data_IF_446513555163
#
_entry.id   IF_446513555163
#
_cell.length_a   1.000
_cell.length_b   1.000
_cell.length_c   1.000
_cell.angle_alpha   90.00
_cell.angle_beta   90.00
_cell.angle_gamma   90.00
#
_symmetry.space_group_name_H-M   'P 1'
#
loop_
_entity.id
_entity.type
_entity.pdbx_description
1 polymer ?
#
# COMPACT_ATOMS: atom_id res chain seq x y z
N UNK A 1 16.89 -4.19 8.24
CA UNK A 1 17.27 -4.66 7.32
C UNK A 1 16.16 -5.66 6.48
N UNK A 2 15.61 -5.45 4.93
CA UNK A 2 15.04 -6.25 3.63
C UNK A 2 15.67 -7.62 4.06
N UNK A 3 14.94 -8.44 4.58
CA UNK A 3 15.48 -9.90 4.12
C UNK A 3 15.22 -9.95 2.47
N UNK A 4 16.63 -9.79 1.92
CA UNK A 4 16.91 -10.23 0.76
C UNK A 4 16.29 -11.46 0.27
N UNK A 5 15.83 -11.53 -1.16
CA UNK A 5 15.32 -12.83 -1.76
C UNK A 5 15.80 -14.25 -1.48
N UNK A 6 15.57 -15.06 -0.49
CA UNK A 6 16.34 -16.17 -0.38
C UNK A 6 16.04 -17.19 -1.59
N UNK A 7 17.00 -17.74 -1.97
CA UNK A 7 17.52 -18.60 -2.85
C UNK A 7 16.48 -19.94 -2.57
N UNK A 8 15.63 -20.11 -3.51
CA UNK A 8 14.79 -21.31 -3.18
C UNK A 8 13.37 -20.78 -2.45
N UNK A 9 12.98 -19.63 -1.52
CA UNK A 9 12.19 -19.61 -1.35
C UNK A 9 10.86 -18.83 -2.66
N UNK A 10 10.07 -19.25 -2.49
CA UNK A 10 8.62 -19.23 -3.64
C UNK A 10 9.30 -19.53 -5.13
N UNK A 11 10.33 -20.79 -5.41
CA UNK A 11 10.36 -21.35 -6.04
C UNK A 11 9.83 -22.32 -6.91
N UNK A 12 8.17 -22.34 -6.92
CA UNK A 12 7.32 -23.14 -7.39
C UNK A 12 7.26 -22.84 -8.81
N UNK A 13 7.93 -23.62 -9.87
CA UNK A 13 7.81 -23.27 -11.31
C UNK A 13 6.63 -22.88 -11.79
N UNK A 14 5.61 -23.20 -11.44
CA UNK A 14 4.07 -23.40 -11.60
C UNK A 14 3.60 -21.91 -11.18
N UNK A 15 3.88 -21.27 -10.26
CA UNK A 15 3.53 -19.99 -9.40
C UNK A 15 4.16 -18.75 -10.85
N UNK A 16 5.39 -19.11 -11.18
CA UNK A 16 6.36 -18.06 -11.42
C UNK A 16 6.10 -17.78 -13.49
N UNK A 17 5.18 -19.36 -13.60
CA UNK A 17 4.41 -19.52 -14.92
C UNK A 17 2.85 -19.18 -15.37
N UNK A 18 2.71 -18.39 -13.95
CA UNK A 18 0.67 -17.60 -14.50
C UNK A 18 1.14 -16.79 -15.05
N UNK A 19 -0.03 -16.93 -16.19
CA UNK A 19 -0.01 -15.02 -16.46
C UNK A 19 -0.77 -14.00 -15.50
N UNK A 20 -0.12 -13.09 -15.04
CA UNK A 20 -0.82 -12.39 -14.05
C UNK A 20 -0.57 -10.99 -14.35
N UNK A 21 -0.69 -10.91 -16.00
CA UNK A 21 -0.38 -9.54 -16.51
C UNK A 21 0.57 -8.81 -16.81
N UNK A 22 0.37 -7.89 -17.31
CA UNK A 22 1.82 -6.56 -17.45
C UNK A 22 2.02 -6.10 -16.78
N UNK A 23 3.54 -6.65 -15.82
CA UNK A 23 4.43 -5.92 -14.98
C UNK A 23 4.52 -4.42 -15.36
N UNK A 24 4.98 -3.99 -16.93
CA UNK A 24 5.21 -3.06 -17.09
C UNK A 24 3.95 -1.90 -16.84
N UNK A 25 3.04 -2.00 -16.21
CA UNK A 25 1.79 -1.34 -16.05
C UNK A 25 1.81 -0.66 -14.75
N UNK A 26 2.88 -1.16 -14.32
CA UNK A 26 3.09 -0.56 -12.78
C UNK A 26 4.10 -0.29 -12.51
N UNK A 27 5.30 0.27 -11.13
CA UNK A 27 6.08 0.34 -10.60
C UNK A 27 6.20 0.66 -9.05
N UNK A 28 7.66 0.32 -8.63
CA UNK A 28 7.72 0.03 -7.41
C UNK A 28 7.63 1.46 -6.60
N UNK A 29 7.55 2.72 -6.87
CA UNK A 29 6.90 3.73 -6.15
C UNK A 29 8.16 3.80 -5.17
N UNK A 30 9.77 3.94 -5.46
CA UNK A 30 10.69 3.81 -4.34
C UNK A 30 11.42 4.75 -4.75
N UNK A 31 11.07 5.64 -6.17
CA UNK A 31 12.50 6.88 -6.40
C UNK A 31 12.88 7.55 -5.88
N UNK A 32 14.75 7.96 -5.88
CA UNK A 32 15.08 8.78 -4.95
C UNK A 32 14.55 10.60 -5.47
N UNK A 33 15.54 11.15 -4.16
CA UNK A 33 15.45 12.60 -4.67
C UNK A 33 14.07 13.52 -4.58
N UNK A 34 13.18 12.85 -3.65
CA UNK A 34 11.92 13.29 -3.31
C UNK A 34 12.21 14.80 -2.46
N UNK A 35 10.75 15.60 -2.59
CA UNK A 35 10.88 16.52 -1.95
C UNK A 35 10.86 16.32 -0.38
N UNK A 36 10.10 17.37 0.65
CA UNK A 36 10.27 16.93 1.94
C UNK A 36 9.31 16.74 2.14
N UNK A 37 8.02 16.89 1.30
CA UNK A 37 6.67 15.63 1.74
C UNK A 37 6.78 14.51 1.20
N UNK A 38 6.38 13.57 1.90
CA UNK A 38 6.15 12.19 1.57
C UNK A 38 4.86 11.88 1.92
N UNK A 39 4.18 11.05 1.01
CA UNK A 39 2.79 10.35 1.44
C UNK A 39 2.81 8.65 1.17
N UNK A 40 3.30 7.95 2.02
CA UNK A 40 3.31 6.89 2.11
C UNK A 40 2.56 5.85 1.97
N UNK A 41 1.80 5.71 1.13
CA UNK A 41 0.93 4.21 0.50
C UNK A 41 1.58 3.08 1.42
N UNK A 42 0.76 2.20 2.13
CA UNK A 42 1.14 0.95 2.83
C UNK A 42 -0.23 0.01 2.94
N UNK A 43 0.47 -1.01 1.81
CA UNK A 43 -0.14 -2.13 1.34
C UNK A 43 0.25 -3.70 2.18
N UNK A 44 -1.13 -4.60 1.96
CA UNK A 44 -0.30 -5.95 2.08
C UNK A 44 0.50 -6.28 1.07
N UNK A 45 -0.34 -5.87 0.04
CA UNK A 45 0.66 -6.02 -1.64
C UNK A 45 -0.21 -7.58 -2.27
N UNK A 46 0.17 -7.71 -3.49
CA UNK A 46 -0.33 -8.50 -4.10
C UNK A 46 0.32 -8.95 -5.22
N UNK A 47 0.42 -10.25 -5.90
CA UNK A 47 2.01 -10.44 -6.63
C UNK A 47 1.08 -10.78 -7.97
N UNK A 48 -0.37 -10.15 -8.01
CA UNK A 48 -1.06 -10.07 -9.27
C UNK A 48 -0.78 -8.67 -10.14
N UNK A 49 -0.13 -8.89 -11.24
CA UNK A 49 0.52 -7.64 -12.32
C UNK A 49 -0.76 -7.14 -12.09
N UNK A 50 -2.18 -7.64 -13.08
CA UNK A 50 -3.46 -6.52 -13.43
C UNK A 50 -4.13 -5.91 -11.89
N UNK A 51 -3.92 -6.93 -11.00
CA UNK A 51 -4.66 -6.27 -9.82
C UNK A 51 -3.80 -5.24 -8.81
N UNK A 52 -2.44 -5.42 -8.68
CA UNK A 52 -1.20 -4.47 -8.34
C UNK A 52 -1.40 -3.02 -9.34
N UNK A 53 -1.86 -3.24 -10.93
CA UNK A 53 -1.93 -1.98 -11.63
C UNK A 53 -3.00 -0.98 -11.68
N UNK A 54 -4.25 -1.89 -11.48
CA UNK A 54 -5.94 -1.81 -11.01
C UNK A 54 -6.36 -0.97 -9.62
N UNK A 55 -5.36 -1.80 -9.02
CA UNK A 55 -6.39 -1.97 -7.63
C UNK A 55 -5.45 -0.58 -6.59
N UNK A 56 -3.76 -1.53 -6.50
CA UNK A 56 -2.89 -0.68 -5.20
C UNK A 56 -2.81 0.55 -6.13
N UNK A 57 -1.87 0.38 -7.56
CA UNK A 57 -1.45 2.07 -8.49
C UNK A 57 -2.57 2.95 -8.61
N UNK A 58 -4.16 2.29 -8.29
CA UNK A 58 -5.58 2.82 -9.00
C UNK A 58 -5.32 4.12 -7.46
N UNK A 59 -5.00 3.38 -6.26
CA UNK A 59 -5.68 3.90 -4.88
C UNK A 59 -4.05 5.12 -4.89
N UNK A 60 -2.79 4.94 -5.21
CA UNK A 60 -1.70 5.66 -5.49
C UNK A 60 -1.99 6.92 -6.59
N UNK A 61 -2.23 6.44 -7.36
CA UNK A 61 -2.08 7.40 -8.44
C UNK A 61 -3.37 8.47 -8.45
N UNK A 62 -4.79 8.02 -7.34
CA UNK A 62 -5.53 9.04 -7.22
C UNK A 62 -5.33 9.87 -5.91
N UNK A 63 -4.12 9.29 -4.93
CA UNK A 63 -3.56 9.72 -4.29
C UNK A 63 -2.44 11.30 -4.56
N UNK A 64 -1.83 10.66 -5.39
CA UNK A 64 -1.10 11.92 -6.18
C UNK A 64 -1.88 12.83 -7.06
N UNK A 65 -2.63 12.72 -7.88
CA UNK A 65 -3.47 13.53 -8.10
C UNK A 65 -4.48 14.50 -7.12
N UNK A 66 -4.69 13.89 -5.74
CA UNK A 66 -5.29 14.79 -5.06
C UNK A 66 -3.93 15.25 -4.13
N UNK A 67 -2.63 15.25 -4.09
CA UNK A 67 -1.72 15.96 -3.27
C UNK A 67 -0.71 15.88 -4.34
N UNK A 68 -1.15 16.95 -5.51
CA UNK A 68 0.52 17.39 -6.36
C UNK A 68 1.87 17.35 -5.97
N UNK A 69 1.56 18.28 -4.78
CA UNK A 69 2.67 18.27 -3.90
C UNK A 69 3.55 17.66 -3.02
N UNK A 70 2.80 16.36 -3.04
CA UNK A 70 3.36 15.12 -2.31
C UNK A 70 3.49 14.06 -3.10
N UNK A 71 5.11 13.65 -2.53
CA UNK A 71 5.81 12.38 -3.19
C UNK A 71 4.54 11.32 -2.66
N UNK A 72 4.08 10.63 -3.42
CA UNK A 72 3.61 9.80 -3.30
C UNK A 72 4.71 8.03 -3.38
N UNK A 73 4.46 7.51 -2.07
CA UNK A 73 5.36 6.28 -2.24
C UNK A 73 5.03 5.15 -2.03
N UNK A 74 5.13 4.27 -2.20
CA UNK A 74 4.56 2.73 -1.77
C UNK A 74 5.59 2.02 -0.77
N UNK A 75 5.26 1.05 0.04
CA UNK A 75 5.36 -0.31 0.72
C UNK A 75 4.81 -1.30 0.94
N UNK A 76 5.08 -2.42 0.71
CA UNK A 76 4.65 -3.87 0.78
C UNK A 76 4.79 -4.34 2.89
N UNK A 77 3.58 -4.75 3.28
CA UNK A 77 3.77 -5.49 4.26
C UNK A 77 3.78 -7.08 4.09
N UNK A 78 3.55 -7.61 2.96
CA UNK A 78 3.66 -9.17 2.77
C UNK A 78 5.36 -9.18 2.27
N UNK A 79 6.38 -9.73 2.90
CA UNK A 79 7.45 -10.23 2.23
C UNK A 79 7.66 -11.09 1.40
N UNK A 80 6.72 -12.18 1.30
CA UNK A 80 6.44 -13.00 0.11
C UNK A 80 5.82 -12.25 -1.08
N UNK A 81 5.08 -11.52 -0.62
CA UNK A 81 4.72 -10.96 -2.18
C UNK A 81 5.45 -10.19 -2.98
N UNK A 82 6.64 -8.98 -1.78
CA UNK A 82 7.62 -8.44 -2.55
C UNK A 82 8.67 -9.62 -3.09
N UNK A 83 9.35 -10.90 -2.27
CA UNK A 83 9.92 -11.65 -3.16
C UNK A 83 9.88 -12.24 -4.23
N UNK A 84 8.67 -13.08 -4.66
CA UNK A 84 7.61 -13.25 -5.69
C UNK A 84 7.72 -12.04 -6.65
N UNK A 85 7.25 -11.08 -6.89
CA UNK A 85 7.29 -10.17 -7.73
C UNK A 85 9.18 -9.50 -8.33
N UNK A 86 9.51 -9.86 -7.47
CA UNK A 86 11.00 -9.46 -7.29
C UNK A 86 11.92 -10.72 -8.40
N UNK A 87 11.54 -11.32 -7.70
CA UNK A 87 12.03 -12.57 -8.64
C UNK A 87 11.37 -13.27 -10.23
N UNK A 88 10.20 -12.64 -10.19
CA UNK A 88 9.60 -13.11 -11.54
C UNK A 88 9.78 -12.09 -12.42
N UNK A 89 9.24 -10.85 -11.58
CA UNK A 89 9.70 -9.28 -12.79
C UNK A 89 10.77 -8.52 -12.83
N UNK A 90 11.23 -8.49 -11.41
CA UNK A 90 13.01 -8.20 -11.17
C UNK A 90 12.77 -6.96 -10.31
N UNK A 91 11.22 -6.31 -10.21
CA UNK A 91 10.29 -5.53 -10.05
C UNK A 91 10.77 -5.38 -8.11
N UNK A 92 12.18 -4.06 -7.64
CA UNK A 92 11.92 -4.36 -6.45
C UNK A 92 11.18 -3.54 -5.33
N UNK A 93 10.38 -3.82 -5.06
CA UNK A 93 8.97 -3.03 -3.79
C UNK A 93 9.68 -2.75 -2.59
N UNK A 94 9.32 -2.13 -1.95
CA UNK A 94 10.33 -1.76 -0.45
C UNK A 94 9.29 -1.95 0.46
N UNK A 95 9.27 -2.68 1.27
CA UNK A 95 9.10 -3.04 2.57
C UNK A 95 8.57 -1.95 3.77
N UNK A 96 7.81 -1.98 4.53
CA UNK A 96 8.07 -1.19 5.53
C UNK A 96 9.18 -0.88 5.87
N UNK A 97 9.92 -1.07 6.33
CA UNK A 97 11.36 -0.77 7.03
C UNK A 97 11.98 0.24 5.67
N UNK A 98 12.20 -0.54 4.85
CA UNK A 98 13.10 0.16 3.26
C UNK A 98 12.20 1.78 3.13
N UNK A 99 11.01 1.45 2.75
CA UNK A 99 10.30 2.47 2.70
C UNK A 99 11.12 3.97 3.65
N UNK A 100 10.59 3.71 4.91
CA UNK A 100 10.98 4.50 6.01
C UNK A 100 12.55 5.05 6.34
N UNK A 101 13.26 3.55 6.12
CA UNK A 101 14.62 3.88 5.60
C UNK A 101 15.31 5.00 4.32
N UNK A 102 14.21 5.05 3.44
CA UNK A 102 14.55 5.59 2.16
C UNK A 102 14.01 6.95 2.65
N UNK A 103 12.78 6.98 3.09
CA UNK A 103 12.13 8.69 3.51
C UNK A 103 13.28 9.50 4.44
N UNK A 104 13.66 8.68 5.38
CA UNK A 104 15.08 9.15 6.07
C UNK A 104 16.03 9.83 5.45
N UNK A 105 16.70 9.44 4.20
CA UNK A 105 18.16 9.07 3.53
C UNK A 105 17.59 9.89 2.36
N UNK A 106 15.80 10.09 2.07
CA UNK A 106 15.58 11.62 0.96
C UNK A 106 15.36 12.86 1.96
N UNK A 107 15.53 12.85 3.30
CA UNK A 107 15.43 14.27 3.75
C UNK A 107 13.73 14.36 4.09
N UNK A 108 13.16 13.35 3.54
CA UNK A 108 11.36 13.85 4.03
C UNK A 108 11.13 14.26 5.85
N UNK A 109 10.98 15.49 5.77
CA UNK A 109 10.45 16.37 6.89
C UNK A 109 9.18 15.59 7.08
N UNK A 110 7.83 15.96 6.37
CA UNK A 110 6.66 15.37 7.11
C UNK A 110 6.26 14.36 6.23
N UNK A 111 5.88 13.59 7.03
CA UNK A 111 5.35 11.82 6.49
C UNK A 111 4.10 11.73 7.19
N UNK A 112 3.14 11.38 5.69
CA UNK A 112 1.35 10.58 5.75
C UNK A 112 1.75 9.35 5.59
N UNK A 113 1.20 8.53 6.29
CA UNK A 113 1.06 7.03 6.09
C UNK A 113 -0.57 6.94 5.76
N UNK A 114 -1.06 6.70 4.68
CA UNK A 114 -1.65 6.12 4.31
C UNK A 114 -1.96 4.69 4.31
N UNK A 115 -2.45 3.42 4.85
CA UNK A 115 -2.60 2.62 5.14
C UNK A 115 -3.82 2.16 4.13
N UNK A 116 -3.91 1.14 3.08
CA UNK A 116 -4.84 0.76 2.68
C UNK A 116 -5.80 -0.73 3.31
N UNK A 117 -5.66 -0.53 4.35
CA UNK A 117 -5.79 -1.87 5.04
C UNK A 117 -7.58 -1.70 5.52
N UNK A 118 -8.10 -2.57 5.34
CA UNK A 118 -9.95 -2.07 5.38
C UNK A 118 -10.44 -1.65 7.47
N UNK A 119 -9.48 -2.38 7.85
CA UNK A 119 -9.78 -2.05 9.45
C UNK A 119 -8.45 -1.71 10.45
N UNK A 120 -8.73 -1.70 11.41
CA UNK A 120 -7.87 -2.17 12.77
C UNK A 120 -7.42 -3.32 13.01
N UNK A 121 -6.77 -4.11 12.57
CA UNK A 121 -6.31 -5.10 12.82
C UNK A 121 -4.63 -5.00 13.43
N UNK A 122 -4.39 -6.52 13.24
CA UNK A 122 -2.78 -6.72 13.45
C UNK A 122 -2.09 -6.08 12.93
N UNK A 123 -2.05 -6.14 11.65
CA UNK A 123 -1.32 -5.85 10.32
C UNK A 123 -1.43 -3.84 10.58
N UNK A 124 -2.10 -3.37 10.27
CA UNK A 124 -2.36 -1.87 11.01
C UNK A 124 -1.84 -2.04 12.13
N UNK A 125 -1.69 -2.81 13.40
CA UNK A 125 -0.62 -2.12 14.75
C UNK A 125 0.59 -2.59 14.46
N UNK A 126 0.75 -3.57 13.69
CA UNK A 126 2.43 -3.90 13.30
C UNK A 126 2.84 -2.89 12.54
N UNK A 127 2.02 -2.22 11.98
CA UNK A 127 2.58 -1.25 10.61
C UNK A 127 3.49 0.31 11.85
N UNK A 128 1.84 0.60 12.56
CA UNK A 128 2.17 1.64 13.78
C UNK A 128 3.47 1.33 14.67
N UNK A 129 3.59 -0.02 15.06
CA UNK A 129 4.76 -0.33 16.30
C UNK A 129 5.72 0.27 15.27
N UNK A 130 6.12 0.00 14.17
CA UNK A 130 7.51 -0.02 13.39
C UNK A 130 7.25 1.50 13.25
N UNK A 131 6.49 2.09 12.84
CA UNK A 131 6.27 3.66 12.71
C UNK A 131 6.97 4.25 13.61
N UNK A 132 6.53 3.53 15.37
CA UNK A 132 7.02 4.50 16.34
C UNK A 132 8.45 4.29 16.47
N UNK A 133 9.35 3.74 16.02
CA UNK A 133 10.68 3.51 15.96
C UNK A 133 11.53 4.74 15.01
N UNK A 134 10.72 5.19 14.10
CA UNK A 134 10.89 6.39 12.98
C UNK A 134 10.59 7.68 13.32
N UNK A 135 9.41 7.90 14.15
CA UNK A 135 8.70 9.45 14.28
C UNK A 135 9.70 10.60 14.92
N UNK A 136 10.81 9.93 15.19
CA UNK A 136 11.60 10.93 15.85
C UNK A 136 12.65 11.20 14.59
N UNK A 137 12.56 10.99 13.30
CA UNK A 137 13.51 10.87 12.25
C UNK A 137 12.55 12.26 11.19
N UNK A 138 11.34 12.02 11.49
CA UNK A 138 10.82 13.32 10.56
C UNK A 138 10.13 14.40 11.65
N UNK A 139 10.12 15.53 11.29
CA UNK A 139 9.41 17.12 11.73
C UNK A 139 7.79 16.75 12.04
N UNK A 140 7.20 15.88 11.14
CA UNK A 140 5.66 15.76 11.38
C UNK A 140 5.61 14.20 10.67
N UNK A 141 4.65 13.27 11.67
CA UNK A 141 4.44 12.16 10.66
C UNK A 141 2.87 11.98 11.36
N UNK A 142 2.00 11.73 10.12
CA UNK A 142 0.71 11.28 10.87
C UNK A 142 0.25 10.17 9.80
N UNK A 143 -0.67 9.22 10.48
CA UNK A 143 -1.42 7.85 10.17
C UNK A 143 -2.68 8.20 9.68
N UNK A 144 -2.97 8.01 8.91
CA UNK A 144 -4.58 8.12 8.21
C UNK A 144 -5.51 6.38 8.54
N UNK A 145 -6.52 6.90 9.19
CA UNK A 145 -7.08 5.45 9.39
C UNK A 145 -7.43 4.72 8.09
N UNK A 146 -7.52 3.76 8.54
CA UNK A 146 -8.30 2.09 7.28
C UNK A 146 -9.71 2.79 6.64
N UNK A 147 -9.68 2.49 5.66
CA UNK A 147 -11.12 2.38 4.89
C UNK A 147 -12.10 2.26 5.93
N UNK A 148 -12.43 1.78 6.88
CA UNK A 148 -13.60 1.41 7.35
C UNK A 148 -13.49 1.81 9.05
N UNK A 149 -12.63 2.37 9.24
CA UNK A 149 -12.43 2.70 10.50
C UNK A 149 -11.97 1.82 11.43
N UNK A 150 -12.39 2.19 12.72
CA UNK A 150 -12.34 1.17 14.05
C UNK A 150 -13.68 0.23 13.86
N UNK A 151 -13.94 -0.87 13.92
CA UNK A 151 -15.08 -2.40 14.24
C UNK A 151 -15.47 -1.69 15.20
N UNK A 152 -15.06 -1.48 16.65
CA UNK A 152 -15.33 -2.66 17.92
C UNK A 152 -15.16 -3.08 18.16
N UNK A 153 -15.20 -3.92 19.49
CA UNK A 153 -14.99 -5.24 19.62
C UNK A 153 -15.87 -6.60 19.12
N UNK A 154 -16.94 -6.53 18.52
CA UNK A 154 -17.63 -7.19 17.78
C UNK A 154 -17.84 -6.87 16.38
N UNK A 155 -17.12 -5.92 15.86
CA UNK A 155 -17.50 -5.39 14.76
C UNK A 155 -19.22 -5.44 14.24
N UNK A 156 -19.47 -4.70 15.08
CA UNK A 156 -21.32 -4.64 15.03
C UNK A 156 -21.18 -3.09 14.81
N UNK A 157 -20.17 -1.97 14.79
CA UNK A 157 -20.08 -0.43 15.32
C UNK A 157 -20.28 -0.20 13.66
N UNK A 158 -21.99 0.80 13.33
CA UNK A 158 -21.40 1.12 11.86
C UNK A 158 -21.00 2.46 12.13
N UNK A 159 -20.45 2.93 11.57
CA UNK A 159 -19.38 4.51 11.09
C UNK A 159 -19.86 5.23 10.40
N UNK A 160 -19.17 6.46 9.98
CA UNK A 160 -19.70 7.25 8.69
C UNK A 160 -18.85 6.87 7.58
N UNK A 161 -17.81 5.88 7.91
CA UNK A 161 -16.51 5.66 7.07
C UNK A 161 -17.08 4.17 5.94
N UNK A 162 -17.99 3.27 6.86
CA UNK A 162 -18.61 2.14 6.86
C UNK A 162 -19.84 2.27 5.88
N UNK A 163 -20.82 3.29 6.07
CA UNK A 163 -21.86 3.83 5.27
C UNK A 163 -21.50 4.62 3.60
N UNK A 164 -19.94 5.32 4.20
CA UNK A 164 -20.17 5.95 2.60
C UNK A 164 -19.20 5.26 1.64
N UNK A 165 -18.41 4.02 2.13
CA UNK A 165 -18.03 2.84 1.60
C UNK A 165 -19.12 1.70 0.91
N UNK A 166 -20.30 1.66 1.62
CA UNK A 166 -20.88 0.88 1.51
C UNK A 166 -22.06 1.50 0.48
N UNK A 167 -21.78 2.91 0.61
CA UNK A 167 -22.44 3.64 -1.00
C UNK A 167 -21.98 3.76 -1.76
N UNK A 168 -20.50 4.13 -2.08
CA UNK A 168 -19.82 4.44 -3.10
C UNK A 168 -19.52 2.77 -3.87
N UNK A 169 -19.68 1.59 -3.15
CA UNK A 169 -19.52 0.02 -3.57
C UNK A 169 -20.82 -0.22 -4.16
N UNK A 170 -21.99 0.20 -3.93
CA UNK A 170 -23.26 0.21 -4.20
C UNK A 170 -23.49 0.73 -5.42
N UNK A 171 -23.29 1.89 -5.46
CA UNK A 171 -22.99 3.13 -6.55
C UNK A 171 -22.09 2.11 -7.82
N UNK A 172 -20.84 1.83 -7.64
CA UNK A 172 -20.29 1.53 -8.45
C UNK A 172 -20.65 -0.23 -9.27
N UNK A 173 -21.38 -0.74 -8.44
CA UNK A 173 -21.84 -1.99 -8.91
C UNK A 173 -23.18 -1.75 -9.48
N UNK A 174 -24.07 -0.97 -8.88
CA UNK A 174 -25.74 -0.53 -9.88
C UNK A 174 -24.93 0.23 -11.33
N UNK A 175 -24.06 0.77 -10.93
CA UNK A 175 -23.33 1.36 -12.71
C UNK A 175 -23.16 0.38 -13.38
N UNK A 176 -22.04 -0.74 -12.76
CA UNK A 176 -21.32 -1.59 -13.61
C UNK A 176 -22.54 -2.76 -14.25
N UNK A 177 -23.59 -3.04 -13.26
CA UNK A 177 -24.61 -3.71 -14.04
C UNK A 177 -25.63 -3.06 -14.67
N UNK A 178 -25.41 -1.94 -15.01
CA UNK A 178 -26.48 -0.90 -16.21
C UNK A 178 -27.52 -0.26 -15.65
N UNK A 179 -27.79 -0.85 -14.22
CA UNK A 179 -29.60 -0.54 -13.97
C UNK A 179 -29.01 0.67 -14.28
N UNK A 180 -30.17 1.63 -14.74
CA UNK A 180 -30.32 3.17 -14.74
C UNK A 180 -31.19 3.12 -13.25
N UNK A 181 -31.07 3.72 -12.75
CA UNK A 181 -32.54 4.28 -11.67
C UNK A 181 -32.85 5.23 -11.98
#
# INVERSE_FOLDING_TARGET
AQKELVEGENADPDYFGRDTGDASKDDARNADEIGENELLVVSFGTSFNDSRAADIKGIEDALQAAYPDWSVRRAFTAQIIINHVQARDGEKIDNMQQALDRAVANGVKNLIVQPTHLMHGAEYDEMNEMLDQYRDKFESVAVAEPLLGEVGADASVINADKEAVAKAVTAAAVKEAGYNS
#
